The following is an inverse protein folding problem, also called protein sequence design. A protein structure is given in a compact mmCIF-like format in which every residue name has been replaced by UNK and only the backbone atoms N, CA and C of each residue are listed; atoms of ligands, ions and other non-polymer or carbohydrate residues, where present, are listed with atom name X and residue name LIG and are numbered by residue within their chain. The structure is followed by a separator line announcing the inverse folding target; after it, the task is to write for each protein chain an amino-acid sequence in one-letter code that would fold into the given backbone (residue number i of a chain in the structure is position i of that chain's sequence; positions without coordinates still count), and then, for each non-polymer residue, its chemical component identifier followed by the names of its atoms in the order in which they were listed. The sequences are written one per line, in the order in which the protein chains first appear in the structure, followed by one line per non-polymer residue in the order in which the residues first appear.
data_IF_824806761629
#
_entry.id   IF_824806761629
#
_cell.length_a   1.000
_cell.length_b   1.000
_cell.length_c   1.000
_cell.angle_alpha   90.00
_cell.angle_beta   90.00
_cell.angle_gamma   90.00
#
_symmetry.space_group_name_H-M   'P 1'
#
loop_
_entity.id
_entity.type
_entity.pdbx_description
1 polymer ?
#
# COMPACT_ATOMS: atom_id res chain seq x y z
N UNK A 1 -15.89 -4.49 9.95
CA UNK A 1 -16.67 -5.25 10.57
C UNK A 1 -15.68 -5.43 12.15
N UNK A 2 -15.92 -5.21 13.35
CA UNK A 2 -15.44 -5.98 14.20
C UNK A 2 -15.58 -6.90 14.78
N UNK A 3 -14.50 -7.98 14.39
CA UNK A 3 -14.41 -9.19 14.79
C UNK A 3 -13.75 -9.27 16.22
N UNK A 4 -14.23 -10.20 17.48
CA UNK A 4 -13.45 -10.55 18.23
C UNK A 4 -11.84 -10.56 18.05
N UNK A 5 -11.59 -10.82 17.02
CA UNK A 5 -10.14 -11.27 17.00
C UNK A 5 -9.51 -10.20 16.44
N UNK A 6 -10.44 -9.13 16.07
CA UNK A 6 -9.65 -7.72 15.23
C UNK A 6 -8.57 -7.09 15.32
N UNK A 7 -8.71 -6.83 17.12
CA UNK A 7 -7.66 -6.28 17.86
C UNK A 7 -6.29 -6.92 18.00
N UNK A 8 -6.43 -8.34 18.22
CA UNK A 8 -5.51 -9.24 18.21
C UNK A 8 -4.82 -9.15 16.73
N UNK A 9 -5.31 -9.66 15.76
CA UNK A 9 -5.07 -9.46 14.56
C UNK A 9 -4.48 -7.97 14.13
N UNK A 10 -4.65 -7.18 14.42
CA UNK A 10 -3.77 -5.72 14.55
C UNK A 10 -2.74 -5.82 15.56
N UNK A 11 -2.57 -5.98 16.42
CA UNK A 11 -1.45 -6.07 17.08
C UNK A 11 -0.62 -7.19 16.64
N UNK A 12 -0.68 -8.41 16.21
CA UNK A 12 0.53 -8.85 15.43
C UNK A 12 0.95 -8.77 14.18
N UNK A 13 0.26 -7.90 13.23
CA UNK A 13 0.17 -7.43 12.32
C UNK A 13 1.22 -5.87 12.61
N UNK A 14 1.00 -5.32 13.43
CA UNK A 14 1.76 -4.62 14.06
C UNK A 14 3.54 -4.74 14.83
N UNK A 15 3.30 -5.90 15.45
CA UNK A 15 4.10 -6.15 15.87
C UNK A 15 5.38 -7.01 14.76
N UNK A 16 4.83 -8.16 13.50
CA UNK A 16 5.45 -8.91 13.19
C UNK A 16 5.59 -8.33 11.63
N UNK A 17 5.01 -7.28 10.54
CA UNK A 17 5.14 -7.03 9.74
C UNK A 17 6.46 -6.29 9.38
N UNK A 18 6.90 -5.35 10.38
CA UNK A 18 7.96 -4.38 10.68
C UNK A 18 9.76 -5.55 10.06
N UNK A 19 9.67 -6.58 10.86
CA UNK A 19 9.98 -7.90 11.05
C UNK A 19 10.04 -8.49 9.60
N UNK A 20 9.55 -8.54 8.96
CA UNK A 20 9.28 -9.24 8.11
C UNK A 20 9.52 -8.23 6.49
N UNK A 21 9.09 -6.94 6.71
CA UNK A 21 9.83 -6.04 6.13
C UNK A 21 11.25 -5.71 6.02
N UNK A 22 11.76 -5.55 7.39
CA UNK A 22 13.24 -5.61 7.22
C UNK A 22 13.92 -6.66 6.53
N UNK A 23 13.46 -8.22 6.55
CA UNK A 23 14.42 -9.58 6.39
C UNK A 23 14.27 -9.70 5.33
N UNK A 24 13.16 -9.33 4.61
CA UNK A 24 12.90 -10.08 3.40
C UNK A 24 12.63 -9.02 1.83
N UNK A 25 12.91 -8.11 2.40
CA UNK A 25 12.94 -6.47 1.58
C UNK A 25 13.59 -6.94 0.35
N UNK A 26 14.50 -7.50 0.19
CA UNK A 26 15.24 -7.99 -1.25
C UNK A 26 14.65 -8.51 -2.11
N UNK A 27 13.38 -9.70 -1.61
CA UNK A 27 12.70 -10.41 -2.80
C UNK A 27 11.67 -9.51 -2.34
N UNK A 28 10.97 -8.85 -1.68
CA UNK A 28 9.83 -8.47 -2.05
C UNK A 28 9.41 -7.09 -2.64
N UNK A 29 8.63 -7.19 -3.74
CA UNK A 29 8.48 -6.03 -4.57
C UNK A 29 7.37 -4.62 -3.59
N UNK A 30 7.48 -3.81 -4.21
CA UNK A 30 6.83 -2.55 -3.11
C UNK A 30 5.27 -2.31 -4.38
N UNK A 31 6.33 -2.18 -5.59
CA UNK A 31 5.23 -1.58 -6.62
C UNK A 31 5.93 -1.57 -7.93
N UNK A 32 5.05 -0.85 -8.82
CA UNK A 32 5.94 -1.11 -10.03
C UNK A 32 7.35 0.05 -10.37
N UNK A 33 7.17 0.71 -9.52
CA UNK A 33 8.47 1.55 -9.55
C UNK A 33 9.71 1.00 -9.04
N UNK A 34 9.68 0.42 -7.58
CA UNK A 34 10.43 -0.44 -7.04
C UNK A 34 10.87 -2.05 -8.33
N UNK A 35 9.92 -2.09 -8.86
CA UNK A 35 10.05 -3.39 -9.97
C UNK A 35 11.07 -2.55 -11.41
N UNK A 36 10.62 -1.32 -11.36
CA UNK A 36 11.62 -0.60 -12.75
C UNK A 36 12.80 -0.86 -12.43
N UNK A 37 13.04 0.05 -11.11
CA UNK A 37 14.32 0.26 -10.41
C UNK A 37 15.54 -1.02 -10.59
N UNK A 38 14.79 -2.24 -10.24
CA UNK A 38 15.21 -3.60 -10.16
C UNK A 38 15.71 -4.01 -11.56
N UNK A 39 14.89 -3.41 -12.73
CA UNK A 39 14.98 -4.17 -13.76
C UNK A 39 16.55 -3.07 -14.38
N UNK A 40 16.03 -1.73 -14.17
CA UNK A 40 17.06 -0.72 -15.02
C UNK A 40 18.43 -1.12 -14.25
N UNK A 41 18.63 -1.73 -12.77
CA UNK A 41 19.74 -1.96 -12.15
C UNK A 41 20.36 -3.59 -13.09
N UNK A 42 19.32 -4.38 -13.04
CA UNK A 42 19.77 -5.56 -13.93
C UNK A 42 20.10 -5.63 -15.64
N UNK A 43 19.32 -4.41 -15.90
CA UNK A 43 19.95 -4.27 -17.31
C UNK A 43 21.42 -3.13 -17.44
N UNK A 44 21.65 -2.57 -16.50
CA UNK A 44 23.50 -1.48 -16.26
C UNK A 44 24.06 -2.76 -15.84
N UNK A 45 24.07 -3.71 -15.08
CA UNK A 45 24.80 -5.05 -15.39
C UNK A 45 25.49 -5.79 -16.14
N UNK A 46 24.36 -5.64 -17.08
CA UNK A 46 24.88 -6.06 -18.61
C UNK A 46 23.88 -7.60 -18.55
N UNK A 47 23.15 -7.78 -17.53
CA UNK A 47 22.56 -9.26 -17.65
C UNK A 47 21.57 -9.55 -18.57
N UNK A 48 20.30 -8.54 -19.20
CA UNK A 48 19.75 -8.71 -19.81
C UNK A 48 20.06 -8.88 -21.23
N UNK A 49 19.75 -10.06 -21.85
CA UNK A 49 20.22 -10.53 -22.85
C UNK A 49 18.82 -10.32 -23.95
N UNK A 50 19.35 -10.40 -25.48
CA UNK A 50 17.75 -11.11 -26.10
C UNK A 50 16.97 -12.10 -26.18
N UNK A 51 18.10 -13.02 -25.51
CA UNK A 51 17.15 -14.62 -25.42
C UNK A 51 16.40 -14.38 -23.76
N UNK A 52 16.84 -13.50 -22.88
CA UNK A 52 16.36 -12.97 -21.39
C UNK A 52 14.84 -13.62 -21.85
N UNK A 53 13.87 -14.61 -21.26
CA UNK A 53 12.83 -14.16 -21.13
C UNK A 53 11.88 -13.85 -19.51
N UNK A 54 10.65 -12.83 -19.68
CA UNK A 54 10.37 -12.47 -18.84
C UNK A 54 9.43 -13.31 -18.03
N UNK A 55 9.63 -13.62 -16.64
CA UNK A 55 8.14 -14.92 -16.04
C UNK A 55 7.52 -13.70 -15.02
N UNK A 56 6.47 -14.20 -14.98
CA UNK A 56 5.40 -13.80 -14.32
C UNK A 56 4.49 -14.53 -13.93
N UNK A 57 4.35 -14.84 -12.44
CA UNK A 57 3.01 -15.86 -11.94
C UNK A 57 2.42 -15.49 -10.50
N UNK A 58 1.17 -16.05 -10.47
CA UNK A 58 0.17 -15.45 -9.36
C UNK A 58 0.08 -16.68 -8.63
N UNK A 59 -0.32 -16.59 -7.34
CA UNK A 59 -0.83 -17.75 -6.39
C UNK A 59 -2.40 -17.79 -6.39
N UNK A 60 -2.72 -18.93 -6.77
CA UNK A 60 -3.99 -18.95 -6.60
C UNK A 60 -4.49 -19.16 -5.09
N UNK A 61 -5.65 -18.22 -4.64
CA UNK A 61 -6.43 -18.23 -3.29
C UNK A 61 -5.39 -18.38 -2.21
N UNK A 62 -4.09 -17.73 -2.33
CA UNK A 62 -3.20 -17.29 -1.17
C UNK A 62 -3.61 -17.10 0.50
N UNK A 63 -4.49 -16.45 0.41
CA UNK A 63 -4.82 -16.45 1.77
C UNK A 63 -5.97 -17.07 2.33
N UNK A 64 -6.41 -17.97 1.48
CA UNK A 64 -7.92 -18.52 1.67
C UNK A 64 -6.86 -20.16 1.44
N UNK A 65 -5.70 -20.50 1.29
CA UNK A 65 -5.61 -22.19 1.27
C UNK A 65 -4.14 -22.31 1.85
N UNK A 66 -4.14 -21.05 2.78
CA UNK A 66 -2.56 -21.36 3.86
C UNK A 66 -3.37 -22.49 4.95
N UNK A 67 -2.24 -23.63 4.75
CA UNK A 67 -2.63 -24.46 6.11
C UNK A 67 -2.28 -23.82 7.14
N UNK A 68 -3.06 -23.59 8.10
CA UNK A 68 -3.26 -23.17 9.67
C UNK A 68 -2.23 -23.48 10.49
N UNK A 69 -1.84 -24.68 11.02
CA UNK A 69 -0.72 -24.89 12.06
C UNK A 69 0.51 -25.22 11.10
N UNK A 70 0.65 -25.40 9.75
CA UNK A 70 2.07 -24.92 9.13
C UNK A 70 2.32 -23.88 9.19
N UNK A 71 1.36 -22.69 8.64
CA UNK A 71 1.41 -21.24 8.85
C UNK A 71 2.19 -20.77 10.02
N UNK A 72 1.77 -21.45 11.49
CA UNK A 72 2.16 -21.17 12.86
C UNK A 72 3.50 -21.18 13.01
N UNK A 73 3.58 -22.84 12.31
CA UNK A 73 5.14 -23.24 12.78
C UNK A 73 6.44 -22.77 11.92
N UNK A 74 5.93 -22.48 10.55
CA UNK A 74 6.73 -20.91 9.58
C UNK A 74 6.81 -19.83 10.19
N UNK A 75 6.11 -19.10 10.63
CA UNK A 75 6.16 -18.04 11.94
C UNK A 75 7.15 -18.37 12.86
N UNK A 76 6.80 -18.82 13.60
CA UNK A 76 8.15 -19.22 14.45
C UNK A 76 9.80 -19.51 14.06
N UNK A 77 9.94 -20.95 13.02
CA UNK A 77 10.94 -20.59 12.46
C UNK A 77 11.46 -19.17 11.78
N UNK A 78 10.11 -18.45 10.77
CA UNK A 78 10.56 -17.25 10.56
C UNK A 78 11.33 -16.61 11.77
N UNK A 79 10.39 -16.73 13.01
CA UNK A 79 11.19 -15.67 13.98
C UNK A 79 12.71 -16.31 14.72
N UNK A 80 13.03 -17.50 14.64
CA UNK A 80 13.97 -18.40 15.12
C UNK A 80 15.18 -18.05 14.19
N UNK A 81 15.19 -18.35 12.87
CA UNK A 81 15.46 -18.16 11.73
C UNK A 81 16.43 -16.66 11.87
N UNK A 82 15.90 -15.67 12.19
CA UNK A 82 16.06 -14.19 12.47
C UNK A 82 16.79 -13.81 13.76
N UNK A 83 16.70 -14.92 14.81
CA UNK A 83 17.23 -14.45 16.28
C UNK A 83 16.27 -13.69 16.86
N UNK A 84 15.04 -13.85 16.51
CA UNK A 84 14.31 -13.55 17.51
C UNK A 84 13.86 -14.80 18.23
N UNK A 85 14.20 -14.80 19.94
CA UNK A 85 13.32 -15.53 21.11
C UNK A 85 12.15 -14.62 21.77
N UNK A 86 11.88 -13.60 21.42
CA UNK A 86 11.08 -12.59 21.85
C UNK A 86 10.97 -11.54 20.94
N UNK A 87 9.86 -11.20 20.62
CA UNK A 87 9.81 -9.80 19.80
C UNK A 87 8.64 -8.72 21.05
N UNK A 88 9.73 -7.53 21.16
CA UNK A 88 9.21 -6.49 22.15
C UNK A 88 8.55 -7.16 23.40
N UNK A 89 9.41 -8.02 24.07
CA UNK A 89 8.93 -8.59 25.77
C UNK A 89 8.41 -9.86 25.12
N UNK A 90 7.69 -9.87 24.13
CA UNK A 90 6.71 -11.32 24.06
C UNK A 90 7.07 -12.13 23.91
N UNK A 91 6.83 -13.65 24.06
CA UNK A 91 8.03 -14.43 24.44
C UNK A 91 7.04 -15.47 22.26
N UNK A 92 7.84 -16.64 21.80
CA UNK A 92 7.56 -16.69 20.49
C UNK A 92 6.09 -17.42 20.41
N UNK A 93 6.44 -18.39 21.66
CA UNK A 93 4.99 -19.21 22.42
C UNK A 93 3.72 -18.47 22.58
N UNK A 94 3.67 -17.18 22.71
CA UNK A 94 2.51 -16.14 23.01
C UNK A 94 2.26 -15.41 21.50
N UNK A 95 3.38 -14.98 20.95
CA UNK A 95 2.70 -14.91 19.80
C UNK A 95 2.01 -16.25 18.73
N UNK A 96 2.46 -17.06 18.74
CA UNK A 96 1.99 -18.20 18.39
C UNK A 96 0.35 -18.81 18.60
N UNK A 97 0.35 -18.39 19.88
CA UNK A 97 -0.85 -18.67 20.57
C UNK A 97 -2.17 -17.65 20.10
N UNK A 98 -1.31 -16.27 20.16
CA UNK A 98 -2.68 -14.94 19.86
C UNK A 98 -2.28 -15.29 18.24
N UNK A 99 -1.50 -15.75 17.25
CA UNK A 99 -1.91 -16.18 15.98
C UNK A 99 -2.97 -17.22 15.65
N UNK A 100 -2.74 -18.05 16.48
CA UNK A 100 -3.74 -19.55 16.23
C UNK A 100 -4.93 -18.65 16.57
N UNK A 101 -5.17 -17.50 17.49
CA UNK A 101 -6.67 -17.79 18.37
C UNK A 101 -7.05 -16.58 17.05
N UNK A 102 -6.40 -15.93 16.05
CA UNK A 102 -6.73 -15.05 15.08
C UNK A 102 -7.15 -16.23 13.78
N UNK A 103 -6.24 -17.31 13.39
CA UNK A 103 -6.83 -18.22 12.35
C UNK A 103 -8.10 -19.10 12.74
N UNK A 104 -8.06 -19.70 14.24
CA UNK A 104 -9.19 -20.15 14.42
C UNK A 104 -10.75 -20.26 14.92
N UNK A 105 -10.32 -18.95 15.23
CA UNK A 105 -11.78 -18.20 15.67
C UNK A 105 -12.50 -17.25 14.82
N UNK A 106 -12.26 -17.39 13.59
CA UNK A 106 -12.95 -17.05 12.37
C UNK A 106 -14.63 -17.66 12.10
N UNK A 107 -15.34 -17.50 12.68
CA UNK A 107 -16.78 -17.57 12.32
C UNK A 107 -17.30 -16.48 11.39
N UNK A 108 -18.27 -16.86 10.88
CA UNK A 108 -19.31 -16.49 9.98
C UNK A 108 -20.08 -16.62 9.64
N UNK A 109 -21.14 -15.79 9.42
CA UNK A 109 -22.40 -16.57 8.96
C UNK A 109 -22.88 -15.84 6.93
N UNK A 110 -23.27 -17.05 6.83
CA UNK A 110 -23.82 -17.48 5.01
C UNK A 110 -24.67 -18.25 4.98
N UNK A 111 -25.87 -17.74 4.42
CA UNK A 111 -27.38 -18.49 4.10
C UNK A 111 -27.74 -18.58 5.55
N UNK A 112 -27.91 -18.07 6.67
CA UNK A 112 -28.37 -18.10 7.84
C UNK A 112 -27.85 -19.30 8.83
N UNK A 113 -26.87 -19.65 8.44
CA UNK A 113 -25.68 -21.13 9.09
C UNK A 113 -24.46 -20.34 9.44
N UNK A 114 -23.73 -21.00 10.55
CA UNK A 114 -22.62 -20.24 11.05
C UNK A 114 -21.74 -21.34 10.35
N UNK A 115 -20.14 -21.14 10.22
CA UNK A 115 -19.21 -21.67 9.35
C UNK A 115 -18.04 -20.98 10.36
N UNK A 116 -17.09 -21.92 10.32
CA UNK A 116 -15.47 -22.11 11.06
C UNK A 116 -15.12 -22.29 9.84
N UNK A 117 -14.35 -21.09 9.88
CA UNK A 117 -12.70 -21.33 8.58
C UNK A 117 -12.26 -22.01 8.74
N UNK A 118 -11.44 -23.25 8.51
CA UNK A 118 -11.20 -24.57 8.73
C UNK A 118 -9.34 -24.19 7.66
N UNK A 119 -9.29 -23.61 7.09
CA UNK A 119 -8.22 -23.65 5.98
C UNK A 119 -7.78 -21.87 5.95
N UNK A 120 -6.84 -21.25 5.48
CA UNK A 120 -6.45 -20.31 5.32
C UNK A 120 -6.68 -19.41 6.67
N UNK A 121 -6.59 -17.86 6.38
CA UNK A 121 -6.84 -17.04 7.25
C UNK A 121 -8.19 -15.99 6.32
N UNK A 122 -8.96 -14.83 7.46
CA UNK A 122 -9.63 -14.28 6.99
C UNK A 122 -9.32 -13.50 5.73
N UNK A 123 -10.36 -12.89 4.67
CA UNK A 123 -9.95 -12.13 3.78
C UNK A 123 -10.31 -10.81 4.92
N UNK A 124 -9.05 -9.73 4.83
CA UNK A 124 -9.45 -8.58 5.30
C UNK A 124 -8.95 -8.67 6.89
N UNK A 125 -8.37 -9.55 6.86
CA UNK A 125 -7.52 -9.70 8.65
C UNK A 125 -5.87 -9.36 8.53
N UNK A 126 -6.14 -8.13 8.94
CA UNK A 126 -4.41 -7.36 9.25
C UNK A 126 -3.06 -8.70 8.93
N UNK A 127 -3.20 -9.28 10.09
CA UNK A 127 -2.75 -10.37 10.12
C UNK A 127 -1.94 -11.53 9.30
N UNK A 128 -3.71 -11.66 8.68
CA UNK A 128 -3.21 -12.91 7.79
C UNK A 128 -2.36 -12.48 6.47
N UNK A 129 -1.96 -10.75 5.86
CA UNK A 129 -1.78 -10.92 5.10
C UNK A 129 -0.14 -11.23 5.75
N UNK A 130 0.20 -10.75 6.46
CA UNK A 130 1.59 -10.58 7.47
C UNK A 130 1.71 -12.06 7.39
N UNK A 131 1.09 -12.71 8.01
CA UNK A 131 1.22 -14.69 7.92
C UNK A 131 1.52 -14.77 6.27
N UNK A 132 0.87 -15.01 5.44
CA UNK A 132 0.04 -14.94 4.23
C UNK A 132 2.11 -15.13 3.68
N UNK A 133 2.69 -13.68 3.81
CA UNK A 133 3.79 -13.34 3.33
C UNK A 133 5.01 -14.05 3.83
N UNK A 134 5.24 -14.43 5.15
CA UNK A 134 5.98 -15.30 5.96
C UNK A 134 6.00 -16.88 5.40
N UNK A 135 4.89 -17.03 4.77
CA UNK A 135 4.35 -18.67 4.65
C UNK A 135 4.97 -18.50 3.38
N UNK A 136 4.94 -17.64 2.31
CA UNK A 136 5.55 -17.17 1.25
C UNK A 136 6.57 -17.30 1.19
N UNK A 137 7.62 -16.43 1.71
CA UNK A 137 9.05 -16.47 2.58
C UNK A 137 9.94 -18.09 2.15
N UNK A 138 9.29 -18.51 2.94
CA UNK A 138 9.51 -19.90 3.14
C UNK A 138 9.45 -21.22 2.13
N UNK A 139 8.19 -20.82 1.43
CA UNK A 139 7.62 -21.35 -0.42
C UNK A 139 9.05 -21.25 -0.79
N UNK A 140 9.48 -19.67 -1.22
CA UNK A 140 10.11 -19.34 -2.38
C UNK A 140 11.43 -19.26 -2.21
N UNK A 141 12.09 -19.91 -0.62
CA UNK A 141 13.43 -20.08 -0.46
C UNK A 141 13.85 -20.60 -1.63
N UNK A 142 13.92 -21.82 -2.30
CA UNK A 142 14.46 -22.54 -3.72
C UNK A 142 14.37 -21.52 -5.03
N UNK A 143 13.18 -20.78 -5.16
CA UNK A 143 13.21 -19.61 -6.68
C UNK A 143 14.52 -18.95 -6.31
N UNK A 144 14.28 -18.20 -5.08
CA UNK A 144 15.03 -17.05 -5.04
C UNK A 144 16.74 -17.17 -4.88
N UNK A 145 17.22 -18.52 -4.34
CA UNK A 145 18.66 -19.18 -4.04
C UNK A 145 18.80 -19.82 -5.57
N UNK A 146 18.05 -20.20 -6.84
CA UNK A 146 18.01 -20.33 -8.18
C UNK A 146 18.96 -18.99 -8.90
N UNK A 147 17.78 -17.86 -8.52
CA UNK A 147 17.70 -16.78 -9.38
C UNK A 147 19.05 -15.89 -8.71
N UNK A 148 19.38 -15.65 -7.10
CA UNK A 148 20.55 -15.38 -6.88
C UNK A 148 21.83 -15.88 -7.27
N UNK A 149 21.68 -17.74 -7.60
CA UNK A 149 22.92 -17.86 -8.36
C UNK A 149 23.10 -17.70 -9.83
N UNK A 150 22.22 -17.18 -10.89
CA UNK A 150 22.06 -16.94 -12.15
C UNK A 150 22.07 -15.19 -12.37
N UNK A 151 22.46 -14.66 -11.39
CA UNK A 151 22.35 -13.10 -11.33
C UNK A 151 20.74 -12.57 -12.04
N UNK A 152 19.91 -13.76 -11.84
CA UNK A 152 18.61 -12.86 -12.13
C UNK A 152 17.55 -12.29 -11.06
N UNK A 153 16.68 -11.99 -11.75
CA UNK A 153 15.92 -11.06 -11.12
C UNK A 153 14.72 -11.47 -10.19
N UNK A 154 15.00 -11.49 -9.31
CA UNK A 154 13.35 -12.06 -8.54
C UNK A 154 12.53 -11.18 -7.37
N UNK A 155 11.00 -11.17 -7.65
CA UNK A 155 10.54 -10.17 -6.74
C UNK A 155 9.37 -10.61 -6.90
N UNK A 156 8.87 -10.75 -5.39
CA UNK A 156 6.96 -10.86 -5.33
C UNK A 156 6.67 -9.64 -5.02
N UNK A 157 5.06 -9.46 -4.99
CA UNK A 157 4.32 -8.61 -5.04
C UNK A 157 2.98 -9.30 -4.30
N UNK A 158 3.20 -9.33 -2.99
CA UNK A 158 1.99 -10.80 -2.28
C UNK A 158 1.65 -12.14 -2.83
N UNK A 159 1.00 -11.96 -3.87
CA UNK A 159 0.70 -13.33 -4.72
C UNK A 159 1.02 -13.00 -5.99
N UNK A 160 1.77 -11.83 -6.83
CA UNK A 160 2.46 -12.11 -7.95
C UNK A 160 3.72 -12.07 -7.88
N UNK A 161 4.18 -12.95 -8.23
CA UNK A 161 5.59 -13.34 -8.57
C UNK A 161 6.36 -12.76 -9.87
N UNK A 162 7.53 -12.14 -10.31
CA UNK A 162 8.24 -11.70 -11.32
C UNK A 162 9.74 -12.09 -11.11
N UNK A 163 10.30 -12.91 -12.33
CA UNK A 163 11.59 -13.14 -12.71
C UNK A 163 12.23 -13.13 -14.01
N UNK A 164 13.29 -13.10 -14.09
CA UNK A 164 13.72 -12.89 -15.28
C UNK A 164 14.30 -14.21 -15.02
N UNK A 165 14.64 -14.75 -16.87
CA UNK A 165 15.56 -16.18 -16.72
C UNK A 165 16.20 -15.90 -18.30
N UNK A 166 17.68 -16.56 -17.98
CA UNK A 166 18.39 -16.22 -19.16
C UNK A 166 18.62 -18.18 -20.20
N UNK A 167 17.63 -19.13 -19.81
CA UNK A 167 17.33 -20.55 -19.69
C UNK A 167 16.59 -20.47 -20.48
N UNK A 168 16.84 -21.88 -20.83
CA UNK A 168 15.20 -22.63 -22.15
C UNK A 168 14.34 -22.36 -21.49
N UNK A 169 13.02 -22.19 -22.61
CA UNK A 169 12.00 -22.37 -22.15
C UNK A 169 11.65 -23.58 -21.20
N UNK A 170 11.79 -24.80 -21.94
CA UNK A 170 11.62 -25.95 -21.17
C UNK A 170 11.94 -26.18 -19.45
N UNK A 171 13.55 -25.64 -19.57
CA UNK A 171 13.90 -25.47 -18.49
C UNK A 171 13.24 -24.75 -17.67
N UNK A 172 13.06 -23.28 -17.73
CA UNK A 172 11.93 -22.85 -17.17
C UNK A 172 10.83 -23.18 -16.39
N UNK A 173 9.91 -23.71 -17.84
CA UNK A 173 9.00 -24.55 -17.11
C UNK A 173 9.34 -25.80 -16.23
N UNK A 174 10.09 -26.24 -16.54
CA UNK A 174 10.32 -27.79 -15.55
C UNK A 174 10.22 -26.95 -14.09
N UNK A 175 11.05 -25.92 -13.87
CA UNK A 175 11.39 -25.67 -12.43
C UNK A 175 10.15 -24.96 -12.25
N UNK A 176 9.49 -24.48 -12.68
CA UNK A 176 7.77 -24.18 -12.56
C UNK A 176 6.88 -25.09 -11.60
N UNK A 177 7.04 -26.41 -12.41
CA UNK A 177 6.04 -27.47 -12.54
C UNK A 177 7.06 -28.01 -11.18
N UNK A 178 8.18 -28.04 -11.07
CA UNK A 178 8.85 -28.70 -9.51
C UNK A 178 8.09 -27.73 -8.37
N UNK A 179 7.94 -26.12 -8.57
CA UNK A 179 7.59 -24.83 -7.45
C UNK A 179 5.89 -25.67 -7.41
N UNK A 180 5.17 -25.70 -8.35
CA UNK A 180 3.93 -26.19 -8.31
C UNK A 180 3.71 -27.39 -7.40
N UNK A 181 4.45 -28.12 -7.45
CA UNK A 181 4.63 -29.64 -6.83
C UNK A 181 5.29 -29.74 -5.10
N UNK A 182 5.72 -28.31 -4.65
CA UNK A 182 6.02 -28.26 -3.31
C UNK A 182 5.34 -28.01 -2.49
N UNK A 183 3.94 -27.83 -2.56
CA UNK A 183 3.10 -27.81 -1.55
C UNK A 183 1.37 -27.32 -2.39
N UNK A 184 0.52 -28.92 -1.87
CA UNK A 184 -0.34 -29.00 -1.87
C UNK A 184 -1.65 -28.03 -2.12
N UNK A 185 -1.22 -27.24 -1.54
CA UNK A 185 -2.15 -26.25 -1.11
C UNK A 185 -2.00 -24.83 -2.18
N UNK A 186 -0.53 -24.66 -2.93
CA UNK A 186 -0.53 -23.68 -3.65
C UNK A 186 -0.81 -24.11 -5.01
N UNK A 187 -0.97 -22.90 -5.63
CA UNK A 187 -0.75 -23.32 -7.30
C UNK A 187 -0.63 -21.93 -8.16
N UNK A 188 0.28 -22.23 -9.33
CA UNK A 188 0.69 -20.90 -9.86
C UNK A 188 -0.22 -21.13 -11.41
N UNK A 189 -0.40 -19.88 -11.57
CA UNK A 189 -1.00 -19.61 -13.13
C UNK A 189 0.50 -18.84 -13.58
N UNK A 190 0.71 -18.98 -14.43
CA UNK A 190 2.22 -18.50 -14.92
C UNK A 190 2.17 -17.99 -16.25
N UNK A 191 2.98 -16.79 -16.91
CA UNK A 191 2.83 -16.38 -17.84
C UNK A 191 4.20 -16.05 -17.92
N UNK A 192 5.69 -16.71 -19.19
CA UNK A 192 6.03 -16.54 -19.72
C UNK A 192 6.14 -15.89 -21.56
N UNK A 193 7.41 -15.08 -21.31
CA UNK A 193 7.43 -14.33 -22.88
C UNK A 193 8.23 -13.26 -22.95
N UNK A 194 8.69 -12.61 -24.27
CA UNK A 194 9.21 -11.04 -23.64
C UNK A 194 8.41 -9.99 -23.54
N UNK A 195 7.49 -10.19 -23.38
CA UNK A 195 5.79 -9.32 -23.10
C UNK A 195 5.48 -9.53 -22.12
N UNK A 196 5.59 -9.50 -20.66
CA UNK A 196 4.60 -10.26 -19.74
C UNK A 196 3.93 -8.65 -18.75
N UNK A 197 2.88 -8.35 -18.63
CA UNK A 197 1.93 -8.08 -17.38
C UNK A 197 2.56 -7.95 -16.05
N UNK A 198 3.00 -7.37 -15.14
CA UNK A 198 3.12 -6.96 -14.05
C UNK A 198 2.61 -6.06 -12.91
N UNK A 199 1.66 -6.11 -11.83
CA UNK A 199 1.06 -4.84 -11.31
C UNK A 199 0.44 -4.22 -12.47
N UNK A 200 1.04 -2.60 -12.41
CA UNK A 200 0.29 -1.78 -13.24
C UNK A 200 1.02 -1.46 -14.46
N UNK A 201 2.32 -2.57 -15.16
CA UNK A 201 3.26 -2.05 -16.27
C UNK A 201 3.19 -3.54 -17.10
N UNK A 202 3.60 -2.94 -18.34
CA UNK A 202 4.14 -3.85 -19.72
C UNK A 202 5.28 -3.57 -19.19
N UNK A 203 6.02 -5.12 -19.04
CA UNK A 203 7.12 -5.29 -19.15
C UNK A 203 7.63 -6.23 -20.41
N UNK A 204 8.86 -5.51 -20.87
CA UNK A 204 9.19 -6.09 -22.72
C UNK A 204 10.88 -5.88 -22.75
N UNK A 205 11.11 -7.13 -23.21
CA UNK A 205 12.79 -7.40 -23.65
C UNK A 205 12.41 -7.33 -25.13
N UNK A 206 12.85 -6.60 -26.12
CA UNK A 206 13.08 -6.07 -27.53
C UNK A 206 14.20 -6.35 -27.91
N UNK A 207 14.23 -7.65 -27.66
CA UNK A 207 15.88 -8.02 -28.35
C UNK A 207 17.30 -7.35 -27.41
N UNK A 208 16.99 -7.75 -25.70
CA UNK A 208 18.15 -6.78 -25.13
C UNK A 208 17.95 -5.52 -24.48
N UNK A 209 16.65 -5.09 -25.24
CA UNK A 209 16.33 -3.49 -24.41
C UNK A 209 14.71 -3.80 -24.08
N UNK A 210 15.04 -2.90 -22.45
CA UNK A 210 13.81 -3.21 -21.46
C UNK A 210 12.89 -2.12 -22.05
N UNK A 211 11.96 -2.52 -22.47
CA UNK A 211 10.60 -1.42 -21.97
C UNK A 211 9.63 -1.53 -21.57
N UNK A 212 8.87 -0.62 -20.89
CA UNK A 212 8.35 -0.22 -19.87
C UNK A 212 7.12 0.39 -20.15
N UNK A 213 5.57 -0.15 -20.19
CA UNK A 213 4.47 1.03 -19.98
C UNK A 213 3.55 0.63 -19.49
N UNK A 214 2.21 1.67 -19.23
CA UNK A 214 1.18 1.05 -18.05
C UNK A 214 0.59 0.06 -19.06
N UNK A 215 0.17 -0.64 -18.42
CA UNK A 215 -0.54 -2.05 -18.61
C UNK A 215 -1.94 -1.79 -18.23
N UNK A 216 -3.14 -1.71 -19.14
CA UNK A 216 -4.61 -1.93 -18.78
C UNK A 216 -5.22 -3.46 -19.09
N UNK A 217 -5.54 -4.06 -18.27
CA UNK A 217 -6.05 -5.48 -18.42
C UNK A 217 -7.41 -5.32 -19.73
N UNK A 218 -7.91 -6.45 -20.54
CA UNK A 218 -8.52 -6.31 -21.12
C UNK A 218 -9.85 -6.33 -20.52
N UNK A 219 -10.09 -6.70 -19.55
CA UNK A 219 -11.95 -6.62 -18.75
C UNK A 219 -11.67 -5.44 -18.27
N UNK A 220 -10.94 -4.54 -18.03
CA UNK A 220 -10.62 -3.33 -17.14
C UNK A 220 -11.93 -2.15 -18.43
N UNK A 221 -12.94 -1.86 -17.77
CA UNK A 221 -13.54 -0.86 -17.49
C UNK A 221 -12.55 0.74 -17.56
N UNK A 222 -13.14 1.59 -18.14
CA UNK A 222 -12.76 2.80 -18.05
C UNK A 222 -13.02 3.53 -16.87
N UNK A 223 -13.77 2.99 -15.64
CA UNK A 223 -14.24 3.35 -14.98
C UNK A 223 -13.36 4.37 -14.08
N UNK A 224 -13.68 5.43 -13.73
CA UNK A 224 -13.10 6.31 -12.51
C UNK A 224 -14.28 6.81 -11.56
N UNK A 225 -13.89 7.71 -10.67
CA UNK A 225 -15.06 8.43 -9.86
C UNK A 225 -15.42 9.41 -10.61
N UNK A 226 -16.99 9.59 -10.90
CA UNK A 226 -17.24 10.29 -12.04
C UNK A 226 -17.36 11.65 -11.15
N UNK A 227 -17.23 12.72 -12.69
CA UNK A 227 -17.10 14.35 -12.21
C UNK A 227 -18.51 15.00 -11.72
N UNK A 228 -19.52 14.08 -11.59
CA UNK A 228 -20.42 14.53 -11.08
C UNK A 228 -21.25 14.03 -9.80
N UNK A 229 -20.22 13.20 -8.88
CA UNK A 229 -20.07 12.01 -7.72
C UNK A 229 -20.12 13.46 -6.83
N UNK A 230 -20.53 13.18 -5.62
CA UNK A 230 -20.33 13.66 -4.29
C UNK A 230 -19.17 14.00 -4.16
N UNK A 231 -17.93 13.29 -4.16
CA UNK A 231 -16.59 13.39 -3.48
C UNK A 231 -16.05 14.77 -3.62
N UNK A 232 -14.98 14.99 -2.52
CA UNK A 232 -14.70 16.21 -2.72
C UNK A 232 -13.57 16.30 -3.72
N UNK A 233 -13.45 17.84 -3.98
CA UNK A 233 -12.93 18.25 -5.33
C UNK A 233 -11.06 17.71 -5.66
N UNK A 234 -10.83 17.58 -4.38
CA UNK A 234 -9.21 16.99 -4.41
C UNK A 234 -9.42 15.66 -4.47
N UNK A 235 -10.31 14.83 -3.97
CA UNK A 235 -10.20 13.24 -4.53
C UNK A 235 -10.08 13.47 -6.28
N UNK A 236 -11.46 13.94 -6.93
CA UNK A 236 -11.52 14.05 -8.53
C UNK A 236 -9.59 14.49 -9.14
N UNK A 237 -9.28 15.72 -8.52
CA UNK A 237 -8.01 16.22 -8.64
C UNK A 237 -6.70 15.29 -8.55
N UNK A 238 -6.27 14.60 -7.64
CA UNK A 238 -5.81 13.10 -7.31
C UNK A 238 -5.72 12.12 -7.96
N UNK A 239 -7.03 11.63 -8.46
CA UNK A 239 -6.94 10.71 -9.83
C UNK A 239 -6.16 11.15 -10.75
N UNK A 240 -6.43 12.38 -11.15
CA UNK A 240 -6.27 12.92 -12.57
C UNK A 240 -4.49 13.03 -12.41
N UNK A 241 -4.17 13.59 -11.21
CA UNK A 241 -2.74 13.75 -11.13
C UNK A 241 -1.74 11.84 -10.89
N UNK A 242 -2.33 11.32 -10.22
CA UNK A 242 -1.81 9.71 -9.62
C UNK A 242 -1.41 8.94 -10.94
N UNK A 243 -2.45 9.17 -11.96
CA UNK A 243 -2.97 8.59 -13.06
C UNK A 243 -1.47 9.37 -14.38
N UNK A 244 -1.34 10.39 -14.29
CA UNK A 244 -0.11 11.26 -15.19
C UNK A 244 0.88 11.23 -14.46
N UNK A 245 1.36 10.91 -13.15
CA UNK A 245 2.40 10.65 -12.32
C UNK A 245 2.34 9.28 -12.73
N UNK A 246 1.55 8.16 -12.63
CA UNK A 246 1.93 6.74 -13.10
C UNK A 246 2.52 6.53 -14.63
N UNK A 247 2.21 7.11 -15.57
CA UNK A 247 2.11 7.33 -16.72
C UNK A 247 3.58 7.60 -17.31
N UNK A 248 4.00 8.63 -16.13
CA UNK A 248 5.65 9.46 -16.73
C UNK A 248 6.45 8.71 -16.02
N UNK A 249 5.71 7.44 -14.89
CA UNK A 249 6.79 6.77 -14.39
C UNK A 249 6.84 5.42 -14.99
N UNK A 250 5.96 5.10 -15.45
CA UNK A 250 6.11 3.30 -16.13
C UNK A 250 6.31 3.41 -17.03
N UNK A 251 6.00 4.73 -18.31
CA UNK A 251 6.68 4.60 -19.54
C UNK A 251 7.79 5.15 -20.11
N UNK A 252 8.77 3.68 -20.41
CA UNK A 252 9.96 3.89 -21.19
C UNK A 252 10.17 5.04 -21.81
N UNK A 253 9.31 4.85 -23.06
CA UNK A 253 9.39 6.02 -24.05
C UNK A 253 8.54 7.25 -24.13
N UNK A 254 8.76 7.97 -24.44
CA UNK A 254 7.51 9.21 -25.02
C UNK A 254 6.41 8.71 -25.65
N UNK A 255 6.98 7.87 -26.85
CA UNK A 255 5.47 7.46 -27.22
C UNK A 255 4.68 6.37 -26.45
N UNK A 256 5.21 5.37 -25.56
CA UNK A 256 4.18 4.79 -24.52
C UNK A 256 3.86 5.86 -23.46
N UNK A 257 3.79 6.78 -23.05
CA UNK A 257 3.96 7.95 -22.30
C UNK A 257 2.72 8.23 -22.96
N UNK A 258 2.78 9.33 -24.36
CA UNK A 258 2.11 9.86 -24.88
C UNK A 258 1.04 8.95 -25.59
N UNK A 259 0.73 7.49 -25.49
CA UNK A 259 -0.05 6.90 -25.72
C UNK A 259 -1.10 7.01 -24.68
N UNK A 260 -0.61 6.37 -23.43
CA UNK A 260 -1.23 6.39 -22.22
C UNK A 260 -1.95 7.69 -21.44
N UNK A 261 -1.49 8.60 -22.22
CA UNK A 261 -1.80 10.16 -21.95
C UNK A 261 -3.30 11.08 -22.78
N UNK A 262 -3.26 10.19 -23.68
CA UNK A 262 -4.76 10.15 -24.56
C UNK A 262 -5.30 8.98 -23.81
N UNK A 263 -5.31 7.89 -23.33
CA UNK A 263 -5.93 6.62 -22.94
C UNK A 263 -6.63 7.75 -21.81
N UNK A 264 -5.83 8.41 -20.96
CA UNK A 264 -6.52 9.13 -19.20
C UNK A 264 -7.02 10.17 -19.99
N UNK A 265 -6.87 11.06 -21.08
CA UNK A 265 -7.84 11.61 -21.39
C UNK A 265 -9.44 11.66 -21.85
N UNK A 266 -9.44 10.43 -22.72
CA UNK A 266 -10.51 9.99 -22.54
C UNK A 266 -11.59 8.92 -21.83
N UNK A 267 -10.15 8.28 -20.76
CA UNK A 267 -11.37 7.60 -19.63
C UNK A 267 -11.82 8.77 -18.69
N UNK A 268 -11.29 10.27 -18.38
CA UNK A 268 -11.60 11.39 -18.47
C UNK A 268 -13.25 11.93 -19.15
N UNK A 269 -13.23 11.85 -19.89
CA UNK A 269 -13.94 12.48 -20.92
C UNK A 269 -14.84 11.41 -20.52
N UNK A 270 -14.80 10.12 -20.95
CA UNK A 270 -16.29 8.99 -21.00
C UNK A 270 -16.62 9.43 -19.31
N UNK A 271 -15.64 9.76 -18.24
CA UNK A 271 -16.65 9.87 -16.91
C UNK A 271 -17.29 10.99 -16.24
N UNK A 272 -17.67 11.79 -17.50
CA UNK A 272 -18.35 13.30 -17.62
C UNK A 272 -17.12 14.81 -16.92
N UNK A 273 -15.80 14.46 -17.17
CA UNK A 273 -15.37 15.63 -16.97
C UNK A 273 -15.47 16.27 -17.77
N UNK A 274 -15.25 17.92 -17.47
CA UNK A 274 -15.17 18.92 -18.46
C UNK A 274 -14.31 18.67 -19.19
N UNK A 275 -13.95 19.05 -20.49
CA UNK A 275 -12.87 19.05 -20.84
C UNK A 275 -12.05 20.57 -20.83
N UNK A 276 -12.49 21.80 -20.85
CA UNK A 276 -11.70 22.69 -20.00
C UNK A 276 -11.41 22.26 -18.52
N UNK A 277 -11.53 21.61 -17.81
CA UNK A 277 -11.44 20.75 -16.44
C UNK A 277 -10.17 20.13 -16.68
N UNK A 278 -9.91 19.42 -17.41
CA UNK A 278 -9.10 18.09 -18.06
C UNK A 278 -8.12 19.17 -18.60
N UNK A 279 -8.27 19.79 -19.70
CA UNK A 279 -7.05 20.46 -19.56
C UNK A 279 -5.73 21.78 -18.88
N UNK A 280 -7.21 22.37 -18.10
CA UNK A 280 -6.55 23.11 -16.88
C UNK A 280 -5.88 22.18 -15.95
N UNK A 281 -6.21 21.11 -15.44
CA UNK A 281 -5.40 19.97 -14.72
C UNK A 281 -4.05 19.56 -15.52
N UNK A 282 -4.34 19.25 -16.80
CA UNK A 282 -3.05 19.07 -17.57
C UNK A 282 -1.85 20.11 -17.44
N UNK A 283 -2.34 20.57 -17.47
CA UNK A 283 -1.30 22.08 -17.63
C UNK A 283 -0.37 22.40 -16.39
N UNK A 284 -2.02 22.43 -15.42
CA UNK A 284 -1.48 22.58 -13.87
C UNK A 284 -0.55 21.53 -13.65
N UNK A 285 0.03 20.35 -14.33
CA UNK A 285 0.17 18.83 -13.06
C UNK A 285 1.49 19.43 -14.48
N UNK A 286 1.54 19.65 -15.33
CA UNK A 286 3.06 19.73 -16.17
C UNK A 286 3.86 20.70 -15.82
N UNK A 287 3.16 22.24 -15.65
CA UNK A 287 3.47 23.25 -14.99
C UNK A 287 4.63 23.17 -13.71
N UNK A 288 4.06 22.26 -12.71
CA UNK A 288 4.31 21.98 -11.49
C UNK A 288 5.56 21.41 -11.90
N UNK A 289 5.97 20.43 -12.82
CA UNK A 289 7.10 19.38 -12.58
C UNK A 289 8.01 19.34 -14.02
N UNK A 290 7.81 20.17 -15.14
CA UNK A 290 8.45 20.74 -15.97
C UNK A 290 8.72 22.36 -15.91
N UNK A 291 10.14 22.88 -15.39
CA UNK A 291 10.29 23.60 -14.76
C UNK A 291 10.47 24.72 -15.92
N UNK A 292 10.24 24.15 -17.11
CA UNK A 292 9.82 25.22 -18.60
C UNK A 292 8.77 26.18 -18.60
N UNK A 293 9.34 27.36 -19.33
CA UNK A 293 8.57 28.82 -19.24
C UNK A 293 7.51 28.13 -20.74
N UNK A 294 7.91 27.91 -21.52
CA UNK A 294 7.32 26.73 -22.20
C UNK A 294 6.41 25.87 -22.06
N UNK A 295 5.04 26.11 -22.01
CA UNK A 295 4.13 25.18 -21.37
C UNK A 295 3.21 24.18 -22.58
N UNK A 296 4.11 23.20 -23.02
CA UNK A 296 3.57 22.85 -24.23
C UNK A 296 2.90 21.38 -23.28
N UNK A 297 1.92 21.27 -23.42
CA UNK A 297 1.21 20.09 -23.41
C UNK A 297 1.73 18.32 -23.42
N UNK A 298 2.68 18.76 -24.61
CA UNK A 298 3.18 17.83 -25.50
C UNK A 298 4.78 17.84 -24.93
N UNK A 299 6.02 16.87 -24.97
CA UNK A 299 6.88 16.95 -24.85
C UNK A 299 7.50 17.23 -26.17
N UNK A 300 7.99 17.69 -26.87
CA UNK A 300 8.12 17.90 -28.28
C UNK A 300 9.97 16.73 -28.35
N UNK A 301 10.48 16.93 -27.43
CA UNK A 301 11.68 16.07 -27.36
C UNK A 301 11.23 14.96 -26.87
N UNK A 302 12.28 13.52 -26.97
CA UNK A 302 12.21 12.54 -25.97
C UNK A 302 13.33 12.40 -24.79
N UNK A 303 14.14 13.67 -25.22
CA UNK A 303 15.33 13.82 -24.35
C UNK A 303 14.72 14.27 -23.01
N UNK A 304 13.82 15.24 -22.88
CA UNK A 304 12.91 16.10 -22.21
C UNK A 304 12.08 15.71 -21.16
N UNK A 305 11.03 14.32 -21.83
CA UNK A 305 10.73 13.09 -21.46
C UNK A 305 11.37 12.32 -20.57
N UNK A 306 12.44 12.18 -21.07
CA UNK A 306 13.18 11.23 -20.26
C UNK A 306 14.10 11.73 -18.78
N UNK A 307 14.54 12.86 -19.07
CA UNK A 307 14.76 13.35 -18.13
C UNK A 307 13.93 14.15 -16.64
N UNK A 308 12.61 14.64 -17.33
CA UNK A 308 11.12 14.14 -16.24
C UNK A 308 11.20 12.98 -15.62
N UNK A 309 10.89 11.89 -16.41
CA UNK A 309 10.87 10.73 -15.59
C UNK A 309 11.75 10.22 -14.99
N UNK A 310 12.97 10.32 -15.16
CA UNK A 310 14.23 9.85 -14.38
C UNK A 310 14.04 10.92 -13.26
N UNK A 311 13.85 11.86 -13.28
CA UNK A 311 13.42 12.84 -11.76
C UNK A 311 12.24 12.57 -11.05
N UNK A 312 11.24 12.27 -11.57
CA UNK A 312 9.94 11.91 -11.11
C UNK A 312 9.84 9.80 -10.61
N UNK A 313 10.96 8.98 -11.16
CA UNK A 313 11.15 7.62 -10.87
C UNK A 313 12.03 7.77 -9.58
N UNK A 314 12.89 8.58 -9.59
CA UNK A 314 14.16 8.39 -8.40
C UNK A 314 12.88 9.35 -6.80
N UNK A 315 12.03 9.68 -7.24
CA UNK A 315 10.87 10.15 -5.95
C UNK A 315 10.39 9.15 -5.43
N UNK A 316 10.36 8.66 -4.06
CA UNK A 316 9.68 7.42 -3.12
C UNK A 316 8.40 7.79 -3.16
N UNK A 317 7.75 6.40 -3.67
CA UNK A 317 5.89 5.96 -3.24
C UNK A 317 6.14 6.23 -1.99
N UNK A 318 4.62 6.74 -1.67
CA UNK A 318 4.05 6.02 -0.42
C UNK A 318 4.36 5.27 0.33
N UNK A 319 4.37 3.83 -0.71
CA UNK A 319 4.18 2.83 -0.23
C UNK A 319 5.64 2.06 0.37
N UNK A 320 6.81 2.82 -0.39
CA UNK A 320 8.02 2.93 -0.35
C UNK A 320 8.12 3.33 0.93
N UNK A 321 7.80 5.14 0.91
CA UNK A 321 7.94 5.70 2.28
C UNK A 321 7.46 4.94 3.99
N UNK A 322 6.59 4.42 3.50
CA UNK A 322 5.77 3.80 4.50
C UNK A 322 6.62 2.33 5.02
N UNK A 323 7.36 1.78 4.41
CA UNK A 323 7.98 0.16 4.30
C UNK A 323 9.20 1.08 5.09
N UNK A 324 9.63 2.11 4.21
CA UNK A 324 10.82 2.53 5.09
C UNK A 324 10.65 3.00 6.67
N UNK A 325 9.43 3.44 6.95
CA UNK A 325 9.06 4.03 8.30
C UNK A 325 8.92 2.95 9.44
N UNK A 326 8.20 1.70 8.37
CA UNK A 326 8.04 0.70 9.71
C UNK A 326 9.26 -0.16 9.33
N UNK A 327 10.53 -0.58 8.76
CA UNK A 327 11.80 -0.86 8.57
C UNK A 327 12.52 0.09 9.84
N UNK A 328 12.30 0.84 9.64
CA UNK A 328 12.81 2.22 10.54
C UNK A 328 12.63 1.94 12.32
N UNK A 329 11.58 1.34 12.55
CA UNK A 329 10.98 1.12 13.68
C UNK A 329 11.47 -0.37 14.76
N UNK A 330 12.45 -1.32 13.62
CA UNK A 330 12.93 -2.31 14.27
C UNK A 330 14.38 -2.48 14.68
N UNK A 331 14.70 -1.10 14.06
CA UNK A 331 16.20 -0.42 14.38
C UNK A 331 16.07 0.11 16.15
N UNK A 332 16.37 -0.72 16.85
CA UNK A 332 16.27 0.07 18.62
C UNK A 332 17.91 0.58 18.66
N UNK A 333 18.25 1.85 18.41
CA UNK A 333 19.48 2.63 19.02
C UNK A 333 19.49 1.89 20.11
N UNK A 334 20.43 1.36 21.06
CA UNK A 334 20.94 1.62 22.05
C UNK A 334 20.80 2.89 22.58
N UNK A 335 20.23 3.25 24.15
CA UNK A 335 19.67 4.31 24.51
C UNK A 335 20.60 5.22 23.71
N UNK A 336 20.09 6.40 23.21
CA UNK A 336 20.72 7.44 22.32
C UNK A 336 20.36 8.48 24.24
N UNK A 337 21.62 8.81 24.82
CA UNK A 337 21.32 9.68 25.39
C UNK A 337 20.41 11.04 25.06
N UNK A 338 19.83 11.67 25.96
CA UNK A 338 18.83 12.96 25.43
C UNK A 338 19.52 13.93 25.36
N UNK A 339 20.05 14.37 24.20
CA UNK A 339 20.35 15.72 23.72
C UNK A 339 19.18 16.03 23.65
N UNK A 340 18.91 17.01 24.29
CA UNK A 340 17.77 18.20 24.58
C UNK A 340 17.76 18.58 23.20
N UNK A 341 16.78 18.32 22.03
CA UNK A 341 16.15 19.27 20.75
C UNK A 341 15.36 20.19 21.57
N UNK A 342 14.99 21.66 21.92
CA UNK A 342 14.45 22.25 22.19
C UNK A 342 13.01 22.32 21.24
N UNK A 343 13.17 21.85 20.38
CA UNK A 343 11.70 21.52 19.33
C UNK A 343 10.99 20.43 19.68
N UNK A 344 11.61 19.43 19.91
CA UNK A 344 11.54 18.37 20.18
C UNK A 344 10.79 18.51 21.80
N UNK A 345 11.21 19.02 22.97
CA UNK A 345 10.76 19.56 24.02
C UNK A 345 9.30 20.46 23.96
N UNK A 346 9.03 21.60 22.70
CA UNK A 346 8.24 21.77 22.37
C UNK A 346 6.63 21.26 21.89
N UNK A 347 6.98 20.18 21.03
CA UNK A 347 6.10 19.02 20.75
C UNK A 347 6.02 18.02 21.53
N UNK A 348 6.45 17.38 22.41
CA UNK A 348 6.41 16.35 23.35
C UNK A 348 5.94 17.50 24.79
N UNK A 349 5.81 18.80 24.76
CA UNK A 349 5.30 19.54 25.84
C UNK A 349 3.79 19.80 25.65
N UNK A 350 3.84 20.34 24.06
CA UNK A 350 2.34 19.86 22.99
C UNK A 350 1.25 18.53 23.51
N UNK A 351 2.26 17.74 23.37
CA UNK A 351 1.93 16.24 23.35
C UNK A 351 1.41 16.15 24.69
N UNK A 352 2.22 16.15 25.58
CA UNK A 352 1.85 16.41 27.54
C UNK A 352 0.75 16.78 27.37
N UNK A 353 1.04 18.06 27.59
CA UNK A 353 -0.66 18.87 28.12
C UNK A 353 -1.58 18.40 27.00
N UNK A 354 -2.02 17.32 26.06
CA UNK A 354 -3.03 16.84 25.52
C UNK A 354 -3.18 15.84 26.48
N UNK A 355 -2.50 14.84 26.73
CA UNK A 355 -2.75 13.58 27.05
C UNK A 355 -3.69 13.68 28.91
N UNK A 356 -3.31 14.62 28.89
CA UNK A 356 -3.97 14.76 30.58
C UNK A 356 -4.94 15.75 30.31
N UNK A 357 -5.87 16.37 29.11
CA UNK A 357 -7.17 17.09 28.67
C UNK A 357 -7.99 15.93 28.06
N UNK A 358 -8.90 15.55 28.47
CA UNK A 358 -10.42 14.85 26.91
C UNK A 358 -10.57 16.19 26.31
N UNK A 359 -11.14 16.63 25.16
CA UNK A 359 -12.26 17.79 24.60
C UNK A 359 -12.83 17.42 24.24
N UNK A 360 -14.62 18.00 24.77
CA UNK A 360 -15.43 17.65 23.81
C UNK A 360 -15.98 19.22 23.33
N UNK A 361 -16.59 19.19 22.39
CA UNK A 361 -17.00 20.19 21.22
C UNK A 361 -18.40 19.81 20.97
N UNK A 362 -18.93 20.61 21.16
CA UNK A 362 -20.81 20.47 20.67
C UNK A 362 -20.86 21.87 20.17
N UNK A 363 -22.09 21.85 18.93
CA UNK A 363 -23.02 22.77 18.66
C UNK A 363 -23.97 23.36 19.65
N UNK A 364 -23.79 24.92 19.69
CA UNK A 364 -24.59 25.24 20.47
C UNK A 364 -26.30 25.52 20.24
N UNK A 365 -27.21 25.18 20.48
CA UNK A 365 -28.34 24.82 20.87
C UNK A 365 -29.26 25.33 21.65
N UNK A 366 -30.08 26.10 21.92
CA UNK A 366 -30.96 26.38 23.02
C UNK A 366 -30.94 25.21 24.02
N UNK A 367 -31.12 24.25 23.37
CA UNK A 367 -31.84 22.75 24.41
C UNK A 367 -30.12 22.44 25.03
N UNK A 368 -29.36 22.43 24.84
CA UNK A 368 -27.89 22.35 25.22
C UNK A 368 -27.65 23.57 25.91
N UNK A 369 -28.32 24.48 26.80
CA UNK A 369 -27.67 25.12 27.60
C UNK A 369 -26.85 25.11 28.88
N UNK A 370 -27.84 23.72 29.05
CA UNK A 370 -27.00 22.88 30.76
C UNK A 370 -26.03 22.38 30.19
N UNK A 371 -26.07 21.55 28.33
CA UNK A 371 -25.38 20.74 28.43
C UNK A 371 -23.67 20.40 28.72
N UNK A 372 -23.15 21.67 29.29
CA UNK A 372 -21.24 22.00 29.53
C UNK A 372 -21.45 21.18 31.00
N UNK A 373 -22.59 21.64 32.20
CA UNK A 373 -22.94 21.52 33.21
C UNK A 373 -23.05 20.04 33.81
N UNK A 374 -24.38 19.73 32.59
CA UNK A 374 -24.75 18.14 32.63
C UNK A 374 -23.24 17.29 32.55
N UNK A 375 -22.49 17.74 31.75
CA UNK A 375 -21.91 16.48 31.27
C UNK A 375 -20.64 16.34 32.40
N UNK A 376 -20.41 17.51 32.73
CA UNK A 376 -19.42 17.97 34.38
C UNK A 376 -19.95 16.48 35.32
N UNK A 377 -20.91 17.06 35.72
CA UNK A 377 -21.59 16.28 36.46
C UNK A 377 -21.88 14.79 36.47
N UNK A 378 -21.74 14.36 34.86
CA UNK A 378 -22.36 13.18 34.48
C UNK A 378 -20.49 12.69 34.58
N UNK A 379 -19.81 13.24 33.96
CA UNK A 379 -18.45 12.98 34.34
C UNK A 379 -17.90 12.48 35.80
N UNK A 380 -18.13 13.56 36.95
CA UNK A 380 -17.76 13.20 38.24
C UNK A 380 -18.08 11.88 39.00
N UNK A 381 -19.56 12.35 38.51
CA UNK A 381 -20.30 10.68 38.78
C UNK A 381 -19.89 9.35 38.26
N UNK A 382 -19.91 9.02 36.94
CA UNK A 382 -19.29 8.08 36.55
C UNK A 382 -17.85 7.67 36.56
N UNK A 383 -16.91 8.94 36.56
CA UNK A 383 -15.51 8.48 36.94
C UNK A 383 -14.59 8.57 37.93
N UNK A 384 -15.51 8.96 39.01
CA UNK A 384 -14.83 9.26 40.62
C UNK A 384 -14.05 8.18 41.03
N UNK A 385 -14.09 7.30 40.79
CA UNK A 385 -13.41 6.02 41.63
C UNK A 385 -12.83 5.62 40.62
N UNK A 386 -12.23 5.89 39.31
CA UNK A 386 -11.75 5.47 38.03
C UNK A 386 -10.37 6.14 37.64
N UNK A 387 -9.03 5.71 37.87
CA UNK A 387 -8.06 6.54 36.82
C UNK A 387 -8.06 7.62 35.87
N UNK A 388 -9.34 7.67 34.93
CA UNK A 388 -9.17 8.39 34.11
C UNK A 388 -9.70 10.07 34.46
N UNK A 389 -10.41 9.74 36.16
CA UNK A 389 -10.67 11.41 36.62
C UNK A 389 -9.82 12.06 36.39
N UNK A 390 -8.30 12.29 36.49
CA UNK A 390 -7.01 12.63 36.54
C UNK A 390 -7.27 13.76 35.35
N UNK A 391 -7.76 12.99 34.45
CA UNK A 391 -8.01 13.89 32.67
C UNK A 391 -9.23 15.07 32.92
N UNK A 392 -8.41 16.32 32.88
CA UNK A 392 -9.28 17.35 33.11
C UNK A 392 -10.49 17.31 31.58
N UNK A 393 -11.34 17.41 32.19
CA UNK A 393 -12.40 17.60 30.67
C UNK A 393 -12.74 19.16 30.82
N UNK A 394 -12.60 19.34 29.36
CA UNK A 394 -12.54 20.25 28.82
C UNK A 394 -14.02 20.73 27.94
N UNK A 395 -14.75 21.02 28.00
CA UNK A 395 -15.91 21.60 27.32
C UNK A 395 -16.45 22.72 26.52
N UNK A 396 -16.19 22.91 25.31
CA UNK A 396 -16.17 24.12 24.59
C UNK A 396 -17.39 23.93 23.51
N UNK A 397 -18.01 25.34 23.08
CA UNK A 397 -19.20 25.33 22.40
C UNK A 397 -18.53 25.53 20.92
N UNK A 398 -19.06 25.53 20.15
CA UNK A 398 -18.94 26.44 18.20
C UNK A 398 -19.59 26.48 17.82
N UNK A 399 -19.53 27.99 17.69
CA UNK A 399 -20.96 28.49 17.37
C UNK A 399 -20.33 28.86 15.09
N UNK A 400 -21.26 28.37 15.14
CA UNK A 400 -21.44 28.11 13.96
C UNK A 400 -22.15 29.48 12.94
N UNK A 401 -22.00 30.41 12.26
CA UNK A 401 -22.87 31.53 11.83
C UNK A 401 -23.47 30.92 10.95
N UNK A 402 -25.12 30.88 11.71
CA UNK A 402 -26.46 30.31 10.72
C UNK A 402 -26.27 29.63 9.35
N UNK A 403 -26.41 28.13 9.37
CA UNK A 403 -26.53 27.22 8.37
C UNK A 403 -26.92 27.54 7.26
N UNK A 404 -28.39 28.94 7.77
CA UNK A 404 -29.37 29.46 6.48
C UNK A 404 -28.08 30.74 5.73
N UNK A 405 -27.22 30.96 6.14
CA UNK A 405 -26.19 31.75 4.89
C UNK A 405 -25.45 31.17 3.72
N UNK A 406 -24.94 30.21 4.52
CA UNK A 406 -24.54 29.38 3.61
C UNK A 406 -25.37 28.17 2.33
N UNK A 407 -27.07 28.08 2.74
CA UNK A 407 -27.84 27.88 2.04
C UNK A 407 -29.04 28.03 1.26
N UNK A 408 -28.85 29.60 1.41
CA UNK A 408 -29.25 30.73 0.68
C UNK A 408 -28.67 31.76 0.17
N UNK A 409 -28.16 30.90 -1.44
CA UNK A 409 -27.72 31.49 -2.15
C UNK A 409 -28.60 32.58 -2.37
N UNK A 410 -28.95 33.81 -2.55
CA UNK A 410 -29.63 34.93 -3.01
C UNK A 410 -29.28 34.58 -4.45
N UNK A 411 -30.74 34.16 -5.06
CA UNK A 411 -31.06 34.70 -6.85
C UNK A 411 -30.64 36.16 -6.39
N UNK A 412 -29.60 37.03 -6.92
CA UNK A 412 -29.52 38.46 -7.31
C UNK A 412 -30.25 38.36 -8.15
N UNK A 413 -31.76 39.14 -8.37
CA UNK A 413 -32.72 39.39 -9.48
C UNK A 413 -31.82 40.88 -9.89
N UNK A 414 -31.34 40.79 -11.18
CA UNK A 414 -31.24 42.27 -12.20
C UNK A 414 -31.11 43.16 -11.27
N UNK A 415 -30.17 44.10 -11.99
CA UNK A 415 -30.05 45.29 -12.66
C UNK A 415 -29.23 44.99 -13.18
#
# INVERSE_FOLDING_TARGET
MKTPTTGISKFLDKLLRPLFDKHVRSTTIIDSVDLIHRLEAYVSNGYLKPTTYLCTFDITDLYTMLPQEESLNILTEFLLEHGYHKVKGIAIDAIRKLARIVLTENVFVYNQKFYRQILGGAMGSAFTLTLANIFMWKWEKELVRRQAASNETYGRYIDDIFFTSNESLDTINEWLDQANHFHSNIKLVRQIGKSVPFLDILVENNNGLLTTSVYHKEAAEPYIVPFNSDHPRHVLRDVIDNALLRAIRCSSTLLAFNHERRSIKLMLLYNGYPPRYIYSRFMKFFTKYQRTSAVSLLFDKENDFVALRCELLNKPTISEHEIASRIAKTTDHPQKDIIENPLVQSKLDKKSKLLNNLIIHYMHERRFQSFKTDIHLLWNKTFEKTPVITTRLLVGNRNSPNLTKDLVHRRQALM
#
